data_IF_314776484610
#
_entry.id   IF_314776484610
#
_cell.length_a   1.000
_cell.length_b   1.000
_cell.length_c   1.000
_cell.angle_alpha   90.00
_cell.angle_beta   90.00
_cell.angle_gamma   90.00
#
_symmetry.space_group_name_H-M   'P 1'
#
loop_
_entity.id
_entity.type
_entity.pdbx_description
1 polymer ?
#
# COMPACT_ATOMS: atom_id res chain seq x y z
N UNK A 1 -45.08 10.30 -29.36
CA UNK A 1 -43.91 9.95 -29.51
C UNK A 1 -43.54 9.63 -27.62
N UNK A 2 -42.87 8.17 -27.80
CA UNK A 2 -42.72 7.36 -26.51
C UNK A 2 -41.19 8.13 -26.25
N UNK A 3 -41.63 8.59 -24.71
CA UNK A 3 -40.44 9.05 -24.06
C UNK A 3 -39.43 8.01 -23.16
N UNK A 4 -38.41 8.00 -23.48
CA UNK A 4 -37.61 6.97 -23.91
C UNK A 4 -37.05 7.35 -21.85
N UNK A 5 -37.47 6.08 -21.59
CA UNK A 5 -36.59 6.32 -20.13
C UNK A 5 -35.32 6.30 -19.71
N UNK A 6 -35.01 7.45 -19.34
CA UNK A 6 -33.08 6.63 -19.31
C UNK A 6 -33.03 5.86 -17.88
N UNK A 7 -32.57 4.81 -18.17
CA UNK A 7 -31.99 3.85 -17.14
C UNK A 7 -30.82 4.42 -16.23
N UNK A 8 -31.12 4.60 -14.92
CA UNK A 8 -30.21 5.43 -14.00
C UNK A 8 -28.77 4.62 -14.08
N UNK A 9 -27.95 6.10 -14.05
CA UNK A 9 -26.61 5.74 -14.57
C UNK A 9 -25.80 5.35 -13.52
N UNK A 10 -26.44 4.41 -12.45
CA UNK A 10 -26.13 3.75 -11.22
C UNK A 10 -25.36 2.37 -11.17
N UNK A 11 -25.74 1.93 -12.22
CA UNK A 11 -25.13 0.21 -12.41
C UNK A 11 -23.70 0.41 -13.68
N UNK A 12 -23.57 1.55 -14.09
CA UNK A 12 -22.31 1.21 -15.47
C UNK A 12 -21.10 1.72 -14.26
N UNK A 13 -21.53 2.81 -13.32
CA UNK A 13 -20.08 3.12 -12.67
C UNK A 13 -20.25 1.49 -11.21
N UNK A 14 -20.89 0.75 -10.77
CA UNK A 14 -20.06 -0.17 -9.97
C UNK A 14 -19.52 -1.02 -11.06
N UNK A 15 -20.16 -1.70 -12.12
CA UNK A 15 -19.08 -2.49 -12.55
C UNK A 15 -17.88 -2.10 -13.41
N UNK A 16 -17.63 -0.60 -13.27
CA UNK A 16 -16.27 0.09 -13.98
C UNK A 16 -15.39 0.05 -13.02
N UNK A 17 -16.16 0.14 -11.45
CA UNK A 17 -15.40 0.15 -10.33
C UNK A 17 -14.79 -1.60 -9.95
N UNK A 18 -15.26 -2.15 -10.49
CA UNK A 18 -15.08 -3.70 -10.11
C UNK A 18 -14.43 -4.48 -10.89
N UNK A 19 -14.10 -4.09 -11.99
CA UNK A 19 -13.88 -4.52 -13.27
C UNK A 19 -12.37 -4.64 -12.88
N UNK A 20 -11.34 -4.13 -12.21
CA UNK A 20 -9.96 -3.81 -12.05
C UNK A 20 -9.80 -5.00 -11.24
N UNK A 21 -10.18 -4.95 -10.59
CA UNK A 21 -10.07 -6.03 -8.68
C UNK A 21 -10.59 -7.50 -9.82
N UNK A 22 -11.80 -7.67 -10.50
CA UNK A 22 -11.83 -8.21 -11.16
C UNK A 22 -10.76 -9.20 -12.15
N UNK A 23 -10.47 -8.39 -12.79
CA UNK A 23 -9.26 -8.48 -13.54
C UNK A 23 -7.32 -8.85 -12.93
N UNK A 24 -7.44 -8.62 -11.66
CA UNK A 24 -6.01 -8.23 -10.73
C UNK A 24 -6.25 -10.10 -10.23
N UNK A 25 -7.58 -10.67 -10.03
CA UNK A 25 -8.26 -11.93 -9.48
C UNK A 25 -7.66 -12.74 -10.85
N UNK A 26 -8.49 -12.80 -11.59
CA UNK A 26 -8.28 -13.66 -12.68
C UNK A 26 -6.78 -13.69 -13.16
N UNK A 27 -6.27 -12.93 -13.20
CA UNK A 27 -4.69 -12.23 -13.40
C UNK A 27 -3.51 -13.16 -12.36
N UNK A 28 -3.90 -13.05 -10.96
CA UNK A 28 -3.79 -13.72 -10.17
C UNK A 28 -3.47 -15.21 -10.12
N UNK A 29 -4.67 -15.53 -10.24
CA UNK A 29 -5.04 -17.37 -10.26
C UNK A 29 -4.37 -17.90 -11.57
N UNK A 30 -4.78 -16.79 -12.75
CA UNK A 30 -4.33 -17.55 -13.91
C UNK A 30 -2.10 -17.50 -13.84
N UNK A 31 -1.49 -16.98 -13.14
CA UNK A 31 -0.29 -16.97 -12.91
C UNK A 31 0.08 -17.78 -11.88
N UNK A 32 -0.47 -18.30 -11.12
CA UNK A 32 -0.36 -19.64 -9.96
C UNK A 32 -0.46 -20.79 -10.78
N UNK A 33 -1.91 -21.09 -11.62
CA UNK A 33 -2.06 -21.91 -11.90
C UNK A 33 -0.89 -22.30 -13.48
N UNK A 34 -0.55 -21.10 -14.15
CA UNK A 34 0.02 -21.16 -15.47
C UNK A 34 1.71 -21.93 -14.29
N UNK A 35 2.36 -21.00 -13.44
CA UNK A 35 3.73 -20.97 -12.98
C UNK A 35 3.54 -22.38 -12.14
N UNK A 36 2.37 -23.09 -11.80
CA UNK A 36 2.38 -24.53 -11.16
C UNK A 36 2.90 -24.35 -9.84
N UNK A 37 2.29 -22.61 -9.50
CA UNK A 37 3.26 -22.34 -7.73
C UNK A 37 2.52 -22.77 -6.75
N UNK A 38 2.88 -23.20 -6.05
CA UNK A 38 3.07 -23.64 -4.36
C UNK A 38 2.72 -23.10 -3.78
N UNK A 39 2.12 -23.60 -2.26
CA UNK A 39 1.91 -22.25 -0.58
C UNK A 39 3.33 -21.50 -0.88
N UNK A 40 4.88 -21.71 -1.03
CA UNK A 40 5.93 -20.92 -0.32
C UNK A 40 5.70 -19.88 -1.87
N UNK A 41 5.74 -20.26 -2.96
CA UNK A 41 5.62 -19.13 -3.98
C UNK A 41 4.48 -18.23 -4.00
N UNK A 42 3.47 -18.26 -3.17
CA UNK A 42 2.18 -17.56 -2.97
C UNK A 42 3.16 -16.74 -2.34
N UNK A 43 3.53 -17.04 -1.01
CA UNK A 43 4.21 -16.44 0.53
C UNK A 43 4.68 -15.82 -0.09
N UNK A 44 6.13 -16.05 -0.85
CA UNK A 44 6.66 -15.05 -1.08
C UNK A 44 6.57 -14.21 -2.33
N UNK A 45 5.68 -14.27 -2.92
CA UNK A 45 5.30 -12.88 -4.52
C UNK A 45 4.41 -12.06 -3.26
N UNK A 46 3.48 -13.14 -2.18
CA UNK A 46 3.13 -12.20 -1.09
C UNK A 46 3.39 -10.83 -0.62
N UNK A 47 5.02 -11.03 -0.12
CA UNK A 47 6.19 -10.56 1.06
C UNK A 47 6.45 -9.62 -0.31
N UNK A 48 7.01 -9.83 -1.71
CA UNK A 48 6.97 -9.18 -2.82
C UNK A 48 6.57 -8.29 -2.79
N UNK A 49 5.18 -8.02 -3.13
CA UNK A 49 3.98 -7.09 -2.98
C UNK A 49 4.03 -6.17 -1.83
N UNK A 50 4.09 -6.89 -0.45
CA UNK A 50 3.76 -6.10 0.16
C UNK A 50 5.16 -4.84 0.31
N UNK A 51 6.45 -5.41 0.52
CA UNK A 51 7.45 -4.40 0.27
C UNK A 51 7.08 -3.58 -1.17
N UNK A 52 7.58 -3.96 -2.02
CA UNK A 52 7.00 -2.76 -3.34
C UNK A 52 5.71 -1.78 -3.00
N UNK A 53 4.35 -2.50 -2.81
CA UNK A 53 3.24 -1.76 -2.71
C UNK A 53 3.47 -0.73 -1.36
N UNK A 54 4.00 -1.57 -0.58
CA UNK A 54 4.34 -0.01 0.63
C UNK A 54 4.97 0.73 0.49
N UNK A 55 6.46 0.80 -0.28
CA UNK A 55 7.38 1.34 -0.40
C UNK A 55 7.02 2.72 -1.33
N UNK A 56 6.29 2.06 -2.85
CA UNK A 56 5.80 3.24 -3.46
C UNK A 56 4.22 4.47 -2.61
N UNK A 57 3.96 3.15 -1.62
CA UNK A 57 3.13 4.17 -0.72
C UNK A 57 3.39 5.09 -0.53
N UNK A 58 4.76 4.75 0.54
CA UNK A 58 5.31 5.97 1.18
C UNK A 58 6.00 6.88 0.43
N UNK A 59 6.25 6.43 -1.12
CA UNK A 59 6.74 7.33 -2.07
C UNK A 59 5.67 8.22 -3.04
N UNK A 60 4.38 7.55 -2.65
CA UNK A 60 3.19 8.59 -3.52
C UNK A 60 2.92 9.47 -2.17
N UNK A 61 2.91 9.10 -0.80
CA UNK A 61 2.79 10.19 0.26
C UNK A 61 3.90 11.56 0.31
N UNK A 62 4.97 10.97 0.12
CA UNK A 62 5.94 12.15 0.18
C UNK A 62 5.88 12.83 -0.86
N UNK A 63 5.78 12.38 -2.24
CA UNK A 63 5.54 13.07 -3.78
C UNK A 63 4.21 13.89 -3.59
N UNK A 64 3.25 13.23 -3.05
CA UNK A 64 2.01 14.37 -2.83
C UNK A 64 1.99 15.44 -1.64
N UNK A 65 3.01 15.13 -0.94
CA UNK A 65 3.52 16.43 0.32
C UNK A 65 4.50 17.37 -0.82
N UNK A 66 5.02 16.96 -1.59
CA UNK A 66 6.12 17.59 -2.17
C UNK A 66 4.95 18.42 -3.31
N UNK A 67 4.13 18.22 -4.17
CA UNK A 67 3.56 18.39 -4.79
C UNK A 67 2.22 19.77 -4.24
N UNK A 68 1.80 19.34 -3.14
CA UNK A 68 0.90 20.28 -2.47
C UNK A 68 2.02 21.62 -1.82
N UNK A 69 3.19 21.47 -1.03
CA UNK A 69 3.92 22.21 -1.14
C UNK A 69 4.20 23.24 -2.04
N UNK A 70 4.60 22.84 -3.29
CA UNK A 70 5.38 23.75 -4.44
C UNK A 70 3.32 24.51 -5.15
N UNK A 71 2.61 23.76 -4.56
CA UNK A 71 1.38 24.58 -5.10
C UNK A 71 1.34 25.96 -3.85
N UNK A 72 1.41 25.35 -2.35
CA UNK A 72 1.51 26.64 -1.78
C UNK A 72 2.49 27.95 -2.17
N UNK A 73 3.22 27.43 -2.23
CA UNK A 73 4.54 28.37 -2.65
C UNK A 73 4.40 29.32 -4.25
N UNK A 74 2.87 28.44 -4.59
CA UNK A 74 3.03 29.21 -6.03
C UNK A 74 2.13 30.16 -5.64
N UNK A 75 1.14 30.12 -4.65
CA UNK A 75 0.41 30.94 -4.20
C UNK A 75 1.06 32.49 -3.66
N UNK A 76 0.10 33.99 -4.91
CA UNK A 76 0.38 35.03 -4.28
C UNK A 76 0.72 35.64 -2.68
N UNK A 77 0.60 34.52 -1.91
CA UNK A 77 0.63 35.31 -0.79
C UNK A 77 2.26 35.42 -0.16
N UNK A 78 2.99 34.70 -0.43
CA UNK A 78 4.34 34.28 0.23
C UNK A 78 4.95 35.19 -0.65
N UNK A 79 5.87 35.60 0.35
CA UNK A 79 6.72 36.95 0.26
C UNK A 79 8.22 36.04 -0.22
N UNK A 80 8.76 36.32 -1.17
CA UNK A 80 10.40 35.61 -2.16
C UNK A 80 11.18 35.41 -1.02
N UNK A 81 11.48 36.05 0.41
CA UNK A 81 12.64 35.43 0.87
C UNK A 81 11.92 34.51 2.41
N UNK A 82 10.95 33.94 2.43
CA UNK A 82 10.03 33.18 2.90
C UNK A 82 10.19 31.77 2.04
N UNK A 83 10.31 31.45 0.77
CA UNK A 83 10.27 30.36 0.09
C UNK A 83 11.45 30.13 0.34
N UNK A 84 12.46 29.95 0.07
CA UNK A 84 13.81 29.35 0.18
C UNK A 84 13.75 28.96 1.91
N UNK A 85 13.68 29.19 2.95
CA UNK A 85 13.58 28.82 4.05
C UNK A 85 12.55 27.49 4.18
N UNK A 86 11.01 27.84 3.38
CA UNK A 86 10.03 26.60 3.41
C UNK A 86 10.47 25.49 1.89
N UNK A 87 11.18 25.62 1.38
CA UNK A 87 12.14 24.71 0.95
C UNK A 87 12.83 23.96 1.37
N UNK A 88 13.98 24.43 1.59
CA UNK A 88 14.74 23.70 2.40
C UNK A 88 14.11 22.84 3.93
N UNK A 89 13.34 23.32 4.63
CA UNK A 89 12.30 23.04 5.87
C UNK A 89 11.99 21.51 5.08
N UNK A 90 10.76 21.83 3.68
CA UNK A 90 10.18 20.95 3.38
C UNK A 90 11.27 19.75 3.04
N UNK A 91 12.27 20.16 2.21
CA UNK A 91 13.54 19.28 1.71
C UNK A 91 13.70 18.23 3.18
N UNK A 92 14.45 18.58 4.17
CA UNK A 92 14.73 18.67 5.17
C UNK A 92 13.93 17.22 5.66
N UNK A 93 12.51 17.91 6.18
CA UNK A 93 10.89 16.91 6.71
C UNK A 93 11.00 15.70 5.32
N UNK A 94 11.05 16.24 4.12
CA UNK A 94 11.05 15.07 3.24
C UNK A 94 11.67 13.90 3.06
N UNK A 95 13.34 14.45 3.51
CA UNK A 95 14.57 13.35 3.61
C UNK A 95 14.78 12.25 4.81
N UNK A 96 14.01 13.58 6.10
CA UNK A 96 13.97 12.62 7.40
C UNK A 96 12.64 11.23 7.10
N UNK A 97 12.03 11.87 6.69
CA UNK A 97 10.72 10.67 6.28
C UNK A 97 11.23 9.97 5.59
N UNK A 98 11.58 9.91 4.43
CA UNK A 98 12.16 8.95 3.57
C UNK A 98 12.85 7.89 4.19
N UNK A 99 14.20 8.82 4.73
CA UNK A 99 15.23 7.52 5.72
C UNK A 99 14.65 6.84 6.63
N UNK A 100 13.83 7.46 7.70
CA UNK A 100 12.96 6.84 8.82
C UNK A 100 12.36 5.45 8.36
N UNK A 101 11.15 5.81 7.43
CA UNK A 101 11.05 4.84 6.86
C UNK A 101 10.73 3.82 6.56
N UNK A 102 12.08 4.19 5.41
CA UNK A 102 13.13 3.41 4.88
C UNK A 102 13.47 2.25 5.62
N UNK A 103 14.25 2.41 6.54
CA UNK A 103 14.83 1.74 7.55
C UNK A 103 13.90 1.18 8.41
N UNK A 104 12.96 1.82 9.32
CA UNK A 104 12.24 0.83 9.69
C UNK A 104 11.50 -0.24 8.76
N UNK A 105 10.63 0.49 7.83
CA UNK A 105 9.71 -0.81 6.86
C UNK A 105 10.32 -1.51 6.06
N UNK A 106 12.08 -1.43 5.76
CA UNK A 106 13.09 -2.31 4.72
C UNK A 106 13.39 -3.25 6.01
N UNK A 107 14.01 -2.93 7.37
CA UNK A 107 14.07 -3.16 8.23
C UNK A 107 12.83 -4.79 9.17
N UNK A 108 11.58 -4.04 8.79
CA UNK A 108 10.77 -4.77 9.28
C UNK A 108 11.05 -6.42 8.31
N UNK A 109 10.58 -5.97 7.18
CA UNK A 109 10.60 -6.85 6.21
C UNK A 109 11.74 -7.82 5.32
N UNK A 110 13.20 -7.43 6.54
CA UNK A 110 14.24 -8.26 6.16
C UNK A 110 14.31 -9.21 7.61
N UNK A 111 13.62 -8.91 8.37
CA UNK A 111 13.67 -9.13 9.47
C UNK A 111 12.31 -10.29 9.73
N UNK A 112 11.60 -10.04 8.52
CA UNK A 112 10.16 -10.97 8.49
C UNK A 112 10.46 -12.37 7.58
N UNK A 113 11.77 -11.67 6.36
CA UNK A 113 12.14 -12.87 5.43
C UNK A 113 12.88 -14.28 6.29
N UNK A 114 13.63 -13.60 7.42
CA UNK A 114 13.92 -14.67 8.16
C UNK A 114 12.92 -15.67 9.00
N UNK A 115 12.07 -15.05 9.21
CA UNK A 115 10.75 -16.07 9.52
C UNK A 115 10.47 -17.13 8.42
N UNK A 116 10.06 -16.35 7.23
CA UNK A 116 9.29 -16.82 6.39
C UNK A 116 10.37 -18.13 5.48
N UNK A 117 11.64 -17.79 5.70
CA UNK A 117 12.74 -18.59 5.06
C UNK A 117 12.86 -19.56 6.23
N UNK A 118 12.55 -19.81 7.64
CA UNK A 118 12.46 -21.33 8.32
C UNK A 118 11.35 -21.67 7.88
N UNK A 119 9.66 -21.33 7.57
CA UNK A 119 8.59 -22.51 6.79
C UNK A 119 8.60 -22.40 5.38
N UNK A 120 9.26 -21.52 4.54
CA UNK A 120 8.81 -21.29 2.96
C UNK A 120 10.11 -21.39 2.52
N UNK A 121 11.03 -22.32 2.61
CA UNK A 121 12.36 -21.99 2.24
C UNK A 121 12.48 -22.07 0.69
N UNK A 122 12.97 -20.97 -0.54
CA UNK A 122 13.48 -21.29 -1.75
C UNK A 122 15.27 -21.54 -2.09
N UNK A 123 15.16 -21.95 -2.81
CA UNK A 123 16.38 -22.73 -3.08
C UNK A 123 16.84 -21.38 -4.25
N UNK A 124 18.30 -21.51 -3.57
CA UNK A 124 19.04 -20.02 -4.32
C UNK A 124 19.27 -18.38 -3.92
N UNK A 125 17.98 -19.07 -2.25
CA UNK A 125 17.88 -17.72 -1.65
C UNK A 125 19.23 -17.72 -0.57
N UNK A 126 19.67 -16.83 0.08
CA UNK A 126 20.61 -16.50 1.34
C UNK A 126 19.50 -17.07 2.45
N UNK A 127 20.87 -18.20 3.49
CA UNK A 127 20.37 -19.22 4.14
C UNK A 127 19.67 -18.67 5.65
N UNK A 128 19.65 -16.80 5.75
CA UNK A 128 19.40 -16.06 6.44
C UNK A 128 17.93 -15.22 6.06
N UNK A 129 17.91 -15.66 4.82
CA UNK A 129 16.75 -15.36 4.06
C UNK A 129 17.00 -13.62 3.87
N UNK A 130 16.56 -12.51 4.44
CA UNK A 130 17.70 -11.06 3.97
C UNK A 130 17.59 -10.53 5.20
N UNK A 131 18.26 -11.47 6.25
CA UNK A 131 18.55 -11.07 7.90
C UNK A 131 19.95 -9.81 7.63
N UNK A 132 20.46 -10.25 7.11
CA UNK A 132 21.98 -9.43 6.60
C UNK A 132 21.88 -7.95 6.13
N UNK A 133 20.40 -7.98 5.08
CA UNK A 133 19.72 -6.37 5.30
C UNK A 133 19.20 -5.73 6.18
N UNK A 134 18.99 -6.16 7.35
CA UNK A 134 18.80 -4.86 8.36
C UNK A 134 18.80 -3.93 8.74
N UNK A 135 18.35 -2.98 8.77
CA UNK A 135 18.78 -1.07 8.73
C UNK A 135 19.93 -1.25 7.51
N UNK A 136 19.69 -1.69 6.67
CA UNK A 136 20.41 -1.37 5.20
C UNK A 136 19.26 -1.53 4.01
N UNK A 137 18.06 -0.44 3.48
CA UNK A 137 17.13 -0.48 2.36
C UNK A 137 17.64 -1.02 1.22
N UNK A 138 19.30 -0.10 1.16
CA UNK A 138 19.72 -0.10 -0.59
C UNK A 138 20.30 -1.79 -0.71
N UNK A 139 20.55 -2.02 0.66
CA UNK A 139 21.11 -3.86 0.31
C UNK A 139 20.02 -5.10 -0.10
N UNK A 140 18.50 -4.97 0.63
CA UNK A 140 17.28 -5.52 1.06
C UNK A 140 17.04 -5.43 -0.79
N UNK A 141 17.00 -4.10 -0.83
CA UNK A 141 16.17 -3.77 -2.65
C UNK A 141 17.30 -4.92 -3.41
N UNK A 142 18.67 -4.75 -3.40
CA UNK A 142 19.78 -5.42 -3.99
C UNK A 142 19.49 -6.86 -4.16
N UNK A 143 19.33 -7.41 -2.87
CA UNK A 143 18.80 -8.92 -3.32
C UNK A 143 17.36 -9.49 -3.30
N UNK A 144 16.17 -8.94 -3.17
CA UNK A 144 15.22 -8.34 -3.61
C UNK A 144 15.23 -8.89 -5.28
N UNK A 145 15.54 -7.30 -5.96
CA UNK A 145 15.81 -7.91 -7.29
C UNK A 145 16.57 -9.05 -7.59
N UNK A 146 17.45 -9.58 -7.17
CA UNK A 146 18.11 -10.44 -7.62
C UNK A 146 18.14 -11.73 -7.32
N UNK A 147 16.78 -12.33 -6.20
CA UNK A 147 16.48 -13.34 -6.18
C UNK A 147 14.87 -13.46 -6.06
N UNK A 148 14.03 -12.69 -5.75
CA UNK A 148 12.76 -12.42 -6.53
C UNK A 148 12.31 -11.96 -7.19
N UNK A 149 12.78 -11.02 -7.82
CA UNK A 149 11.84 -10.50 -8.56
C UNK A 149 11.72 -11.32 -10.07
N UNK A 150 12.93 -12.00 -10.56
CA UNK A 150 12.45 -13.02 -11.56
C UNK A 150 11.41 -14.18 -11.71
N UNK A 151 11.52 -14.67 -10.62
CA UNK A 151 10.73 -15.56 -10.16
C UNK A 151 9.26 -15.03 -9.76
N UNK A 152 8.94 -14.05 -9.26
CA UNK A 152 7.71 -13.44 -8.54
C UNK A 152 7.29 -11.95 -9.08
N UNK A 153 8.06 -11.54 -9.82
CA UNK A 153 8.05 -9.91 -10.23
C UNK A 153 7.10 -9.96 -11.07
N UNK A 154 6.21 -11.08 -12.13
CA UNK A 154 5.44 -11.23 -12.62
C UNK A 154 3.58 -10.87 -12.01
N UNK A 155 3.83 -11.26 -10.84
CA UNK A 155 3.08 -11.17 -9.66
C UNK A 155 2.53 -9.41 -9.44
N UNK A 156 3.37 -9.09 -9.37
CA UNK A 156 3.04 -7.35 -9.01
C UNK A 156 2.10 -6.80 -9.64
N UNK A 157 2.20 -7.63 -11.01
CA UNK A 157 0.68 -6.72 -11.95
C UNK A 157 -0.54 -6.53 -11.30
N UNK A 158 -1.14 -7.89 -11.09
CA UNK A 158 -1.95 -8.28 -10.54
C UNK A 158 -2.27 -7.18 -8.92
N UNK A 159 -1.24 -7.73 -8.26
CA UNK A 159 -1.03 -6.84 -6.90
C UNK A 159 -1.41 -5.56 -7.18
N UNK A 160 -0.60 -4.53 -7.72
CA UNK A 160 -0.48 -3.43 -7.88
C UNK A 160 -1.70 -2.87 -8.44
N UNK A 161 -2.10 -3.40 -9.17
CA UNK A 161 -3.96 -3.15 -10.00
C UNK A 161 -4.63 -3.20 -8.88
N UNK A 162 -4.75 -4.29 -7.95
CA UNK A 162 -5.84 -4.52 -6.75
C UNK A 162 -5.34 -3.14 -5.36
N UNK A 163 -4.07 -3.04 -5.16
CA UNK A 163 -3.95 -2.11 -4.69
C UNK A 163 -3.48 -0.49 -5.16
N UNK A 164 -4.19 -0.38 -6.08
CA UNK A 164 -4.31 1.00 -7.27
C UNK A 164 -4.89 2.32 -6.03
N UNK A 165 -5.54 2.23 -5.71
CA UNK A 165 -6.57 2.94 -4.93
C UNK A 165 -5.32 3.44 -3.77
N UNK A 166 -4.89 2.51 -2.96
CA UNK A 166 -4.76 2.86 -2.12
C UNK A 166 -2.53 3.62 -2.07
N UNK A 167 -2.14 2.90 -3.17
CA UNK A 167 -0.61 3.59 -3.48
C UNK A 167 -0.88 4.96 -4.10
N UNK A 168 -1.64 4.88 -4.99
CA UNK A 168 -1.37 6.35 -5.71
C UNK A 168 -2.32 7.56 -5.35
N UNK A 169 -3.35 7.03 -4.76
CA UNK A 169 -4.64 8.24 -4.20
C UNK A 169 -4.03 8.73 -3.28
N UNK A 170 -3.16 9.04 -2.50
CA UNK A 170 -2.30 10.37 -1.84
C UNK A 170 -1.67 11.12 -3.07
N UNK A 171 -1.46 10.84 -3.59
CA UNK A 171 -0.63 11.17 -4.78
C UNK A 171 -1.62 11.85 -6.14
N UNK A 172 -2.82 11.15 -6.84
CA UNK A 172 -3.88 11.73 -7.41
C UNK A 172 -4.48 13.08 -6.80
N UNK A 173 -4.92 12.71 -5.36
CA UNK A 173 -5.73 14.03 -4.47
C UNK A 173 -4.97 15.05 -4.26
N UNK A 174 -3.25 14.93 -4.33
CA UNK A 174 -2.17 16.36 -4.30
C UNK A 174 -2.33 16.95 -5.59
N UNK A 175 -2.58 16.12 -6.77
CA UNK A 175 -2.40 16.62 -8.42
C UNK A 175 -3.66 16.90 -8.66
N UNK A 176 -4.48 16.53 -8.43
CA UNK A 176 -6.12 16.94 -9.18
C UNK A 176 -6.78 17.82 -7.94
N UNK A 177 -6.01 18.39 -7.12
CA UNK A 177 -6.05 19.95 -6.44
C UNK A 177 -7.42 19.94 -5.38
N UNK A 178 -8.33 18.64 -5.13
CA UNK A 178 -9.12 19.04 -3.94
C UNK A 178 -7.96 19.13 -2.55
N UNK A 179 -9.52 20.25 -1.97
CA UNK A 179 -8.78 21.14 -0.81
C UNK A 179 -7.60 20.22 -0.07
N UNK A 180 -6.33 20.61 0.32
CA UNK A 180 -5.59 20.19 1.11
C UNK A 180 -5.75 19.09 1.82
N UNK A 181 -4.67 18.38 2.00
CA UNK A 181 -4.62 18.01 3.27
C UNK A 181 -4.24 19.00 4.53
N UNK A 182 -5.47 19.51 5.22
CA UNK A 182 -5.22 20.51 6.24
C UNK A 182 -3.82 20.01 6.69
N UNK A 183 -2.34 20.95 7.05
CA UNK A 183 -0.96 20.74 7.32
C UNK A 183 -1.69 20.66 8.68
N UNK A 184 -1.32 19.83 9.75
CA UNK A 184 -1.06 20.12 11.01
C UNK A 184 -0.79 21.15 11.13
N UNK A 185 -1.68 21.51 12.17
CA UNK A 185 -1.07 22.85 12.62
C UNK A 185 -0.50 22.46 13.91
N UNK A 186 1.13 22.52 13.27
CA UNK A 186 2.32 22.66 13.80
C UNK A 186 2.11 21.72 15.18
N UNK A 187 2.96 20.93 15.56
CA UNK A 187 3.49 20.60 16.58
C UNK A 187 3.57 21.54 17.99
N UNK A 188 3.69 22.47 17.45
CA UNK A 188 4.45 23.83 18.65
C UNK A 188 3.05 24.52 19.17
N UNK A 189 2.04 24.68 18.16
CA UNK A 189 1.16 25.88 18.00
C UNK A 189 -0.40 25.33 18.75
N UNK A 190 -0.53 24.71 19.78
CA UNK A 190 -1.70 23.96 20.31
C UNK A 190 -2.05 24.78 21.28
N UNK A 191 -1.64 25.75 21.66
CA UNK A 191 -1.62 26.41 22.98
C UNK A 191 -3.30 28.02 22.59
N UNK A 192 -3.30 28.05 21.49
CA UNK A 192 -4.56 29.25 21.29
C UNK A 192 -5.03 29.23 19.88
N UNK A 193 -6.61 29.16 20.07
CA UNK A 193 -7.64 29.41 19.40
C UNK A 193 -8.04 27.55 19.06
N UNK A 194 -9.06 27.32 19.57
CA UNK A 194 -10.31 26.47 19.35
C UNK A 194 -11.39 27.23 18.81
N UNK A 195 -11.74 26.72 18.06
CA UNK A 195 -12.90 27.11 17.02
C UNK A 195 -13.31 25.68 16.29
N UNK A 196 -14.62 25.71 16.50
CA UNK A 196 -15.18 24.57 16.49
C UNK A 196 -15.93 24.16 14.99
N UNK A 197 -16.13 22.76 14.72
CA UNK A 197 -16.60 22.25 13.67
C UNK A 197 -15.72 21.52 12.38
N UNK A 198 -14.92 20.96 12.41
CA UNK A 198 -14.61 19.57 11.36
C UNK A 198 -13.99 18.60 11.96
N UNK A 199 -14.46 17.61 11.56
CA UNK A 199 -14.07 16.53 12.32
C UNK A 199 -12.79 16.12 11.68
N UNK A 200 -11.58 16.34 12.66
CA UNK A 200 -9.98 16.53 12.31
C UNK A 200 -10.04 15.23 12.13
N UNK A 201 -9.51 14.95 10.13
CA UNK A 201 -9.03 13.95 9.78
C UNK A 201 -7.18 13.85 11.04
N UNK A 202 -7.36 12.60 11.09
CA UNK A 202 -6.45 12.46 12.51
C UNK A 202 -5.44 12.48 11.80
N UNK A 203 -4.10 12.68 12.38
CA UNK A 203 -2.62 12.56 11.44
C UNK A 203 -2.17 11.17 11.88
N UNK A 204 -3.06 10.31 12.56
CA UNK A 204 -2.86 9.34 13.15
C UNK A 204 -3.69 8.47 11.71
N UNK A 205 -4.42 8.74 11.22
CA UNK A 205 -5.32 8.08 10.19
C UNK A 205 -4.50 8.03 8.94
N UNK A 206 -3.79 8.78 8.65
CA UNK A 206 -3.20 9.20 7.52
C UNK A 206 -1.56 8.53 7.48
N UNK A 207 -0.82 8.41 8.50
CA UNK A 207 0.24 7.76 9.19
C UNK A 207 0.19 6.18 8.99
N UNK A 208 -1.23 5.67 9.63
CA UNK A 208 -1.46 4.85 9.89
C UNK A 208 -1.70 3.76 8.89
N UNK A 209 -2.74 4.51 7.58
CA UNK A 209 -3.13 3.80 6.61
C UNK A 209 -1.77 2.53 5.91
N UNK A 210 -0.78 3.37 5.20
CA UNK A 210 0.40 2.39 5.17
C UNK A 210 0.58 0.90 6.40
N UNK A 211 0.25 1.28 7.43
CA UNK A 211 0.72 -0.19 8.55
C UNK A 211 0.18 -0.94 8.21
N UNK A 212 -1.81 -0.72 8.21
CA UNK A 212 -2.95 -1.18 8.29
C UNK A 212 -2.65 -2.38 6.95
N UNK A 213 -2.12 -1.76 5.84
CA UNK A 213 -2.45 -2.91 4.59
C UNK A 213 -1.03 -4.02 5.35
N UNK A 214 0.29 -3.32 5.26
CA UNK A 214 1.45 -3.99 6.23
C UNK A 214 1.27 -5.34 7.10
N UNK A 215 0.44 -4.91 8.27
CA UNK A 215 -0.05 -5.49 8.98
C UNK A 215 -0.71 -6.54 8.34
N UNK A 216 -2.18 -6.08 7.45
CA UNK A 216 -2.88 -7.27 6.98
C UNK A 216 -2.33 -8.03 6.47
N UNK A 217 -1.30 -7.95 5.51
CA UNK A 217 -0.77 -8.76 4.71
C UNK A 217 0.50 -10.08 5.66
N UNK A 218 1.26 -9.05 6.56
CA UNK A 218 1.85 -10.04 7.88
C UNK A 218 1.05 -11.46 8.66
N UNK A 219 -0.66 -10.41 9.42
CA UNK A 219 -1.17 -11.57 9.94
C UNK A 219 -1.53 -12.71 8.68
N UNK A 220 -1.91 -12.59 7.24
CA UNK A 220 -2.12 -13.57 6.68
C UNK A 220 -1.13 -14.18 6.41
N UNK A 221 0.80 -14.10 6.38
CA UNK A 221 1.62 -14.58 6.54
C UNK A 221 1.79 -15.67 7.23
N UNK A 222 1.65 -14.92 8.42
CA UNK A 222 1.15 -15.91 9.94
C UNK A 222 0.29 -16.67 10.01
N UNK A 223 -1.05 -16.40 9.28
CA UNK A 223 -2.04 -17.58 9.72
C UNK A 223 -1.57 -18.88 8.60
N UNK A 224 -0.71 -18.54 7.36
CA UNK A 224 -0.07 -19.25 6.99
C UNK A 224 0.91 -20.43 7.59
N UNK A 225 2.06 -19.51 8.11
CA UNK A 225 2.81 -20.62 9.31
C UNK A 225 2.10 -21.60 10.00
N UNK A 226 0.97 -20.76 10.54
CA UNK A 226 0.63 -21.73 11.67
C UNK A 226 -0.33 -22.69 10.39
N UNK A 227 -1.22 -22.61 9.85
CA UNK A 227 -1.48 -23.56 9.08
C UNK A 227 -0.77 -24.73 8.24
N UNK A 228 0.42 -24.21 7.88
CA UNK A 228 1.61 -25.21 7.72
C UNK A 228 2.09 -25.94 8.64
N UNK A 229 2.01 -25.61 10.04
CA UNK A 229 2.52 -26.24 11.06
C UNK A 229 1.07 -26.96 11.50
N UNK A 230 0.09 -26.51 10.82
CA UNK A 230 -1.34 -27.97 11.41
C UNK A 230 -1.44 -28.90 9.91
N UNK A 231 -0.48 -28.74 9.17
CA UNK A 231 -0.59 -29.42 8.11
C UNK A 231 -2.06 -29.22 7.19
N UNK A 232 -2.83 -28.17 7.86
CA UNK A 232 -3.97 -28.20 6.77
C UNK A 232 -4.25 -27.80 5.12
N UNK A 233 -4.71 -29.05 4.82
CA UNK A 233 -4.78 -28.54 3.14
C UNK A 233 -4.70 -27.29 2.24
N UNK A 234 -3.73 -27.57 1.25
CA UNK A 234 -3.46 -26.04 0.44
C UNK A 234 -4.60 -26.03 -0.10
N UNK A 235 -6.04 -26.15 -0.23
CA UNK A 235 -6.92 -25.36 -0.71
C UNK A 235 -7.31 -24.66 0.20
N UNK A 236 -7.85 -24.81 1.46
CA UNK A 236 -7.85 -23.91 2.22
C UNK A 236 -6.94 -22.59 2.10
N UNK A 237 -5.60 -22.86 2.16
CA UNK A 237 -4.72 -21.53 1.66
C UNK A 237 -5.13 -20.82 0.98
N UNK A 238 -5.32 -21.57 -0.04
CA UNK A 238 -5.61 -20.27 -1.61
C UNK A 238 -7.23 -20.00 -1.22
N UNK A 239 -7.96 -20.88 -0.54
CA UNK A 239 -9.21 -20.07 -0.26
C UNK A 239 -9.18 -18.95 0.22
N UNK A 240 -8.75 -18.86 1.49
CA UNK A 240 -8.32 -17.68 2.32
C UNK A 240 -7.75 -16.49 1.87
N UNK A 241 -6.56 -17.07 0.96
CA UNK A 241 -6.05 -15.58 0.34
C UNK A 241 -6.53 -14.84 -0.88
N UNK A 242 -7.44 -15.83 -1.62
CA UNK A 242 -8.32 -15.05 -2.75
C UNK A 242 -9.34 -14.76 -1.98
N UNK A 243 -10.06 -14.83 -1.24
CA UNK A 243 -11.36 -14.19 -0.23
C UNK A 243 -10.59 -13.31 0.25
N UNK A 244 -9.50 -12.80 0.66
CA UNK A 244 -8.93 -11.51 2.08
C UNK A 244 -8.30 -10.71 0.59
N UNK A 245 -7.76 -11.08 -0.03
CA UNK A 245 -6.84 -10.35 -0.73
C UNK A 245 -7.38 -9.73 -2.46
N UNK A 246 -8.55 -10.36 -2.76
CA UNK A 246 -8.62 -10.17 -4.31
C UNK A 246 -10.46 -9.81 -4.10
N UNK A 247 -10.79 -10.28 -2.72
CA UNK A 247 -12.58 -9.91 -3.19
C UNK A 247 -12.92 -8.65 -2.39
N UNK A 248 -13.53 -8.04 -2.84
CA UNK A 248 -14.07 -6.63 -2.85
C UNK A 248 -14.79 -6.55 -1.99
N UNK A 249 -14.28 -6.18 -0.82
CA UNK A 249 -14.77 -6.49 0.34
C UNK A 249 -15.44 -5.15 1.02
N UNK A 250 -14.68 -4.36 0.16
CA UNK A 250 -15.23 -2.68 -0.09
C UNK A 250 -16.97 -2.54 -0.39
N UNK A 251 -17.24 -3.28 -1.47
CA UNK A 251 -18.40 -3.25 -2.34
C UNK A 251 -19.08 -4.08 -1.35
N UNK A 252 -19.12 -4.81 -0.40
CA UNK A 252 -19.51 -5.70 0.61
C UNK A 252 -20.01 -4.66 1.44
N UNK A 253 -19.13 -4.06 2.01
CA UNK A 253 -19.79 -2.54 3.00
C UNK A 253 -20.29 -2.08 2.63
N UNK A 254 -20.17 -1.88 1.87
CA UNK A 254 -21.11 -0.26 0.81
C UNK A 254 -22.53 -1.02 0.53
N UNK A 255 -22.88 -2.25 0.57
CA UNK A 255 -24.31 -2.83 -0.25
C UNK A 255 -24.79 -3.25 1.20
N UNK A 256 -24.18 -3.57 2.75
CA UNK A 256 -24.52 -3.45 4.16
C UNK A 256 -25.23 -2.09 4.58
N UNK A 257 -24.69 -1.14 4.03
CA UNK A 257 -24.61 0.38 4.54
C UNK A 257 -25.58 0.84 3.68
N UNK A 258 -26.23 0.33 2.49
CA UNK A 258 -27.56 1.17 1.93
C UNK A 258 -28.59 0.31 2.05
N UNK A 259 -28.53 -0.52 3.03
CA UNK A 259 -29.71 -1.41 3.62
C UNK A 259 -30.35 -1.34 4.64
N UNK A 260 -29.61 -0.49 5.86
CA UNK A 260 -29.78 0.22 6.82
C UNK A 260 -30.06 1.90 6.63
#
# INVERSE_FOLDING_TARGET
MRRKEKIPDTETNGFRRILPDFFAFVLGLGQAYLFKWNTTDLVWSLWLCSLVTGYLTILSILSGGAATGIRMLRQKEIKRTQCLPAILIGLMVGLFFLGFFSLHFCGFHAIHSVFLRQFFPIDGMPSDGFGEAFMNPPLLWALVFRHLLQPYGLFLIPALIAERKQVFFPLIRAIEGERPFKPVRSFAAGWLTETPDTKPYDLGDAMGRPYINVVRMHLLIFFFAFCHILKIESFFIYAVVYSVYFFPWSEVKGWRRKRI
#
